data_IF_759301198960
#
_entry.id   IF_759301198960
#
_cell.length_a   1.000
_cell.length_b   1.000
_cell.length_c   1.000
_cell.angle_alpha   90.00
_cell.angle_beta   90.00
_cell.angle_gamma   90.00
#
_symmetry.space_group_name_H-M   'P 1'
#
loop_
_entity.id
_entity.type
_entity.pdbx_description
1 polymer ?
#
# COMPACT_ATOMS: atom_id res chain seq x y z
N UNK A 1 -8.13 9.10 -17.57
CA UNK A 1 -8.52 7.66 -17.96
C UNK A 1 -9.43 7.63 -18.74
N UNK A 2 -10.02 5.69 -18.90
CA UNK A 2 -10.96 6.06 -19.95
C UNK A 2 -12.33 6.15 -19.12
N UNK A 3 -13.41 6.45 -19.50
CA UNK A 3 -14.92 6.22 -18.60
C UNK A 3 -15.60 5.17 -18.99
N UNK A 4 -15.15 4.26 -17.48
CA UNK A 4 -15.74 2.41 -17.36
C UNK A 4 -17.53 2.62 -18.23
N UNK A 5 -18.18 3.25 -17.68
CA UNK A 5 -19.52 3.57 -17.93
C UNK A 5 -19.84 3.81 -19.07
N UNK A 6 -19.14 4.70 -20.08
CA UNK A 6 -19.28 5.22 -21.45
C UNK A 6 -19.33 4.13 -22.16
N UNK A 7 -18.16 3.57 -22.19
CA UNK A 7 -17.33 2.57 -23.03
C UNK A 7 -18.33 0.96 -22.73
N UNK A 8 -18.66 1.06 -21.27
CA UNK A 8 -19.96 -0.13 -21.29
C UNK A 8 -21.31 -0.03 -22.16
N UNK A 9 -21.42 1.19 -22.04
CA UNK A 9 -22.87 1.75 -22.69
C UNK A 9 -22.47 1.58 -24.71
N UNK A 10 -21.30 1.99 -24.85
CA UNK A 10 -20.96 2.04 -26.03
C UNK A 10 -20.93 0.78 -26.38
N UNK A 11 -20.63 -0.26 -26.00
CA UNK A 11 -20.51 -2.07 -26.20
C UNK A 11 -21.66 -2.39 -26.28
N UNK A 12 -22.35 -1.72 -25.20
CA UNK A 12 -23.88 -2.17 -25.10
C UNK A 12 -25.02 -1.76 -26.84
N UNK A 13 -24.88 -0.72 -26.89
CA UNK A 13 -25.77 -0.04 -27.69
C UNK A 13 -25.23 -0.63 -29.74
N UNK A 14 -23.65 -0.58 -29.89
CA UNK A 14 -23.03 -1.41 -30.79
C UNK A 14 -23.98 -3.11 -31.02
N UNK A 15 -23.42 -3.70 -29.98
CA UNK A 15 -23.87 -4.61 -30.18
C UNK A 15 -25.47 -5.27 -30.14
N UNK A 16 -26.69 -4.64 -29.64
CA UNK A 16 -27.48 -4.08 -30.19
C UNK A 16 -28.41 -3.86 -31.47
N UNK A 17 -27.45 -2.64 -32.14
CA UNK A 17 -27.05 -2.58 -33.31
C UNK A 17 -27.20 -3.56 -34.47
N UNK A 18 -26.01 -4.48 -34.14
CA UNK A 18 -25.91 -5.56 -34.99
C UNK A 18 -26.37 -6.84 -34.47
N UNK A 19 -27.83 -6.26 -33.58
CA UNK A 19 -29.06 -7.58 -33.36
C UNK A 19 -28.08 -8.79 -32.82
N UNK A 20 -27.05 -8.66 -31.73
CA UNK A 20 -26.67 -9.74 -30.96
C UNK A 20 -26.87 -9.57 -29.73
N UNK A 21 -27.35 -10.85 -29.02
CA UNK A 21 -27.01 -10.72 -27.78
C UNK A 21 -25.94 -10.78 -26.56
N UNK A 22 -26.04 -10.93 -25.54
CA UNK A 22 -24.17 -10.85 -24.74
C UNK A 22 -24.02 -12.31 -24.64
N UNK A 23 -24.77 -13.52 -25.46
CA UNK A 23 -24.26 -14.48 -25.33
C UNK A 23 -23.84 -14.57 -26.91
N UNK A 24 -24.53 -14.24 -27.41
CA UNK A 24 -23.90 -14.31 -28.75
C UNK A 24 -22.01 -13.32 -28.92
N UNK A 25 -22.31 -12.08 -28.13
CA UNK A 25 -21.15 -11.29 -28.24
C UNK A 25 -19.96 -12.12 -27.81
N UNK A 26 -20.14 -12.11 -26.33
CA UNK A 26 -19.68 -13.32 -25.89
C UNK A 26 -18.72 -14.91 -26.83
N UNK A 27 -19.92 -15.56 -27.04
CA UNK A 27 -19.20 -16.70 -28.09
C UNK A 27 -18.39 -16.43 -29.37
N UNK A 28 -19.10 -15.21 -29.81
CA UNK A 28 -17.77 -14.18 -31.36
C UNK A 28 -16.36 -14.43 -30.54
N UNK A 29 -16.51 -13.81 -29.01
CA UNK A 29 -15.11 -13.37 -28.78
C UNK A 29 -14.66 -14.66 -28.04
N UNK A 30 -15.33 -15.69 -27.29
CA UNK A 30 -14.43 -16.70 -27.25
C UNK A 30 -14.34 -16.18 -25.65
N UNK A 31 -15.44 -15.35 -25.13
CA UNK A 31 -15.34 -15.51 -23.26
C UNK A 31 -16.17 -15.93 -22.48
N UNK A 32 -16.32 -15.39 -21.87
CA UNK A 32 -17.91 -15.76 -20.56
C UNK A 32 -19.19 -14.45 -20.77
N UNK A 33 -20.00 -15.08 -20.87
CA UNK A 33 -21.21 -13.54 -20.75
C UNK A 33 -20.85 -13.09 -19.62
N UNK A 34 -20.31 -13.65 -18.42
CA UNK A 34 -20.57 -12.81 -17.24
C UNK A 34 -19.33 -11.61 -17.30
N UNK A 35 -18.51 -11.88 -18.67
CA UNK A 35 -17.14 -10.81 -18.96
C UNK A 35 -18.05 -9.52 -19.64
N UNK A 36 -18.74 -9.87 -20.69
CA UNK A 36 -19.56 -9.36 -21.17
C UNK A 36 -20.73 -8.44 -20.98
N UNK A 37 -21.63 -8.85 -20.03
CA UNK A 37 -22.45 -8.47 -18.96
C UNK A 37 -21.18 -7.44 -18.31
N UNK A 38 -19.95 -7.37 -17.14
CA UNK A 38 -19.56 -6.52 -16.72
C UNK A 38 -19.28 -5.83 -17.19
N UNK A 39 -18.39 -6.03 -18.53
CA UNK A 39 -18.67 -4.77 -19.14
C UNK A 39 -19.38 -3.29 -19.73
N UNK A 40 -20.69 -4.34 -20.01
CA UNK A 40 -22.23 -3.67 -20.71
C UNK A 40 -22.51 -2.24 -19.32
N UNK A 41 -21.97 -3.43 -18.39
CA UNK A 41 -22.49 -2.53 -16.80
C UNK A 41 -21.49 -1.23 -16.19
N UNK A 42 -20.10 -1.32 -17.02
CA UNK A 42 -19.12 -0.38 -16.52
C UNK A 42 -18.56 -1.03 -15.32
N UNK A 43 -19.11 -1.93 -15.37
CA UNK A 43 -17.74 -2.70 -13.38
C UNK A 43 -16.65 -2.95 -13.93
N UNK A 44 -16.35 -3.10 -15.41
CA UNK A 44 -14.86 -3.63 -16.04
C UNK A 44 -14.76 -3.36 -17.04
N UNK A 45 -13.44 -3.20 -17.71
CA UNK A 45 -12.96 -3.08 -19.42
C UNK A 45 -12.47 -4.40 -20.01
N UNK A 46 -12.28 -3.84 -21.55
CA UNK A 46 -12.02 -5.03 -21.87
C UNK A 46 -10.41 -4.68 -21.98
N UNK A 47 -9.89 -5.82 -22.03
CA UNK A 47 -8.27 -5.63 -21.74
C UNK A 47 -8.09 -5.21 -23.49
N UNK A 48 -7.10 -4.85 -23.75
CA UNK A 48 -6.23 -4.24 -25.18
C UNK A 48 -6.47 -5.24 -25.62
N UNK A 49 -5.76 -6.43 -25.57
CA UNK A 49 -6.05 -7.85 -26.37
C UNK A 49 -7.50 -8.07 -27.11
N UNK A 50 -8.83 -7.16 -26.61
CA UNK A 50 -9.90 -7.74 -26.70
C UNK A 50 -10.50 -6.61 -27.57
N UNK A 51 -9.93 -5.54 -28.01
CA UNK A 51 -10.45 -4.02 -28.57
C UNK A 51 -10.33 -4.31 -30.26
N UNK A 52 -9.20 -5.45 -30.28
CA UNK A 52 -9.28 -5.28 -31.83
C UNK A 52 -10.46 -6.41 -32.54
N UNK A 53 -10.62 -7.21 -31.64
CA UNK A 53 -11.75 -8.20 -32.26
C UNK A 53 -13.10 -7.01 -32.24
N UNK A 54 -13.61 -7.46 -31.08
CA UNK A 54 -14.58 -5.97 -30.49
C UNK A 54 -14.80 -4.83 -31.76
N UNK A 55 -13.65 -4.22 -32.41
CA UNK A 55 -13.78 -3.24 -32.98
C UNK A 55 -14.20 -3.59 -34.33
N UNK A 56 -13.55 -5.01 -34.88
CA UNK A 56 -14.14 -5.66 -36.10
C UNK A 56 -15.21 -6.10 -36.04
N UNK A 57 -15.91 -6.61 -35.23
CA UNK A 57 -17.14 -7.02 -34.63
C UNK A 57 -18.23 -6.63 -34.76
N UNK A 58 -17.86 -5.20 -34.33
CA UNK A 58 -18.96 -3.56 -34.93
C UNK A 58 -18.25 -3.27 -35.75
N UNK A 59 -17.18 -3.01 -36.62
CA UNK A 59 -17.31 -2.17 -37.77
C UNK A 59 -16.77 -1.08 -37.24
N UNK A 60 -16.27 -0.45 -36.34
CA UNK A 60 -15.51 0.91 -35.66
C UNK A 60 -14.36 0.76 -35.35
N UNK A 61 -13.82 2.10 -34.78
CA UNK A 61 -12.43 2.16 -34.29
C UNK A 61 -12.07 1.95 -32.92
N UNK A 62 -11.01 1.26 -32.48
CA UNK A 62 -10.96 1.47 -31.11
C UNK A 62 -11.74 2.77 -30.08
N UNK A 63 -10.73 3.80 -30.78
CA UNK A 63 -11.34 5.49 -30.23
C UNK A 63 -13.00 5.47 -30.14
N UNK A 64 -13.46 5.46 -31.34
CA UNK A 64 -14.82 4.92 -31.11
C UNK A 64 -15.57 3.98 -29.91
N UNK A 65 -14.69 2.74 -30.00
CA UNK A 65 -15.07 2.09 -28.58
C UNK A 65 -15.32 2.61 -27.63
N UNK A 66 -14.42 3.37 -27.14
CA UNK A 66 -13.62 3.97 -26.04
C UNK A 66 -13.93 5.44 -25.95
N UNK A 67 -14.59 5.75 -27.05
CA UNK A 67 -15.47 7.11 -26.91
C UNK A 67 -14.05 8.18 -26.68
N UNK A 68 -12.29 7.50 -26.88
CA UNK A 68 -11.68 8.76 -27.34
C UNK A 68 -10.29 8.32 -27.88
N UNK A 69 -9.90 8.99 -28.71
CA UNK A 69 -8.67 8.16 -29.48
C UNK A 69 -7.51 8.30 -28.90
N UNK A 70 -6.61 7.58 -29.30
CA UNK A 70 -5.31 7.14 -28.33
C UNK A 70 -4.32 6.62 -29.08
N UNK A 71 -3.09 7.37 -29.53
CA UNK A 71 -1.86 7.01 -30.86
C UNK A 71 -1.02 6.07 -30.23
N UNK A 72 -0.86 6.21 -28.60
CA UNK A 72 -0.05 4.99 -28.30
C UNK A 72 -0.79 3.67 -27.60
N UNK A 73 -2.41 3.60 -27.35
CA UNK A 73 -2.95 2.45 -27.50
C UNK A 73 -3.11 2.04 -28.82
N UNK A 74 -3.31 2.30 -29.62
CA UNK A 74 -3.55 2.07 -30.78
C UNK A 74 -1.73 1.75 -31.51
N UNK A 75 -0.96 1.95 -31.18
CA UNK A 75 0.77 1.64 -31.11
C UNK A 75 0.71 0.24 -30.56
N UNK A 76 0.01 0.14 -29.37
CA UNK A 76 0.40 -1.19 -28.50
C UNK A 76 -0.49 -2.24 -29.06
N UNK A 77 -1.67 -1.98 -29.77
CA UNK A 77 -2.55 -2.99 -30.20
C UNK A 77 -1.87 -3.57 -31.60
N UNK A 78 -1.07 -3.04 -32.19
CA UNK A 78 -0.68 -2.83 -33.96
C UNK A 78 0.57 -3.77 -33.58
N UNK A 79 1.03 -3.73 -32.17
CA UNK A 79 2.75 -3.98 -31.70
C UNK A 79 3.69 -2.77 -32.84
N UNK A 80 3.43 -1.78 -32.84
CA UNK A 80 4.44 -0.59 -33.54
C UNK A 80 4.86 0.06 -32.00
N UNK A 81 4.73 0.02 -31.32
CA UNK A 81 5.41 0.69 -29.89
C UNK A 81 6.54 1.51 -29.50
N UNK A 82 7.28 0.67 -30.88
CA UNK A 82 9.12 1.23 -30.76
C UNK A 82 9.07 2.54 -31.34
N UNK A 83 8.18 1.69 -32.93
CA UNK A 83 8.26 3.09 -33.93
C UNK A 83 7.56 4.60 -33.28
N UNK A 84 6.64 3.87 -32.55
CA UNK A 84 5.78 5.53 -32.13
C UNK A 84 6.41 5.64 -31.07
N UNK A 85 7.05 5.43 -30.43
CA UNK A 85 8.13 6.19 -28.99
C UNK A 85 9.07 6.67 -30.11
N UNK A 86 9.78 6.10 -31.17
CA UNK A 86 10.76 7.03 -31.96
C UNK A 86 10.27 8.38 -32.42
N UNK A 87 9.13 8.34 -32.93
CA UNK A 87 8.48 9.58 -33.30
C UNK A 87 7.71 10.28 -32.24
N UNK A 88 7.38 10.07 -31.14
CA UNK A 88 6.53 10.80 -30.26
C UNK A 88 6.92 10.99 -28.90
N UNK A 89 6.83 11.94 -28.25
CA UNK A 89 6.56 11.95 -26.81
C UNK A 89 5.35 11.17 -26.47
N UNK A 90 5.61 10.67 -24.92
CA UNK A 90 4.31 10.37 -24.16
C UNK A 90 4.57 10.99 -22.82
N UNK A 91 3.05 11.57 -22.22
CA UNK A 91 3.19 11.54 -20.76
C UNK A 91 2.50 10.37 -20.17
N UNK A 92 3.46 10.54 -18.91
CA UNK A 92 2.85 9.81 -17.95
C UNK A 92 0.93 9.82 -17.69
N UNK A 93 0.60 11.19 -18.11
CA UNK A 93 -1.25 10.92 -17.80
C UNK A 93 -1.45 10.43 -19.02
N UNK A 94 -0.57 10.20 -20.37
CA UNK A 94 -1.46 9.43 -21.32
C UNK A 94 -1.12 7.98 -20.92
N UNK A 95 0.04 7.57 -20.68
CA UNK A 95 0.43 6.35 -19.92
C UNK A 95 -0.48 5.72 -18.91
N UNK A 96 -1.19 6.69 -17.96
CA UNK A 96 -2.11 5.86 -16.72
C UNK A 96 -2.86 5.92 -17.58
N UNK A 97 -3.40 7.11 -18.08
CA UNK A 97 -5.12 7.02 -19.03
C UNK A 97 -5.09 6.08 -19.79
N UNK A 98 -4.21 4.72 -20.27
CA UNK A 98 -4.41 3.49 -20.48
C UNK A 98 -4.18 2.15 -20.26
N UNK A 99 -3.13 2.72 -19.12
CA UNK A 99 -2.55 1.48 -17.78
C UNK A 99 -3.49 0.31 -17.47
N UNK A 100 -4.90 1.24 -17.35
CA UNK A 100 -5.45 -0.39 -16.65
C UNK A 100 -5.91 -1.03 -17.79
N UNK A 101 -6.08 -0.71 -19.21
CA UNK A 101 -6.06 -1.55 -20.40
C UNK A 101 -4.87 -2.97 -20.32
N UNK A 102 -3.98 -2.28 -20.39
CA UNK A 102 -2.72 -3.21 -20.23
C UNK A 102 -2.25 -4.47 -20.11
N UNK A 103 -1.12 -4.80 -20.40
CA UNK A 103 -0.59 -6.34 -19.22
C UNK A 103 0.32 -5.30 -18.48
N UNK A 104 1.50 -5.55 -17.23
CA UNK A 104 2.49 -4.70 -16.75
C UNK A 104 3.55 -4.98 -17.98
N UNK A 105 3.54 -5.95 -18.15
CA UNK A 105 5.06 -5.96 -19.45
C UNK A 105 4.57 -4.92 -20.90
N UNK A 106 3.63 -4.53 -21.28
CA UNK A 106 3.36 -3.63 -22.19
C UNK A 106 3.83 -2.29 -21.09
N UNK A 107 2.61 -2.03 -20.05
CA UNK A 107 3.22 -0.86 -19.16
C UNK A 107 4.82 -0.52 -19.14
N UNK A 108 5.40 -1.60 -18.80
CA UNK A 108 7.04 -1.68 -18.37
C UNK A 108 7.51 -1.29 -19.92
N UNK A 109 7.05 -1.66 -20.82
CA UNK A 109 8.23 -1.24 -22.64
C UNK A 109 7.71 0.40 -22.42
N UNK A 110 6.81 1.15 -22.43
CA UNK A 110 6.74 2.49 -22.50
C UNK A 110 7.00 3.04 -20.96
N UNK A 111 6.98 2.71 -20.26
CA UNK A 111 7.31 3.35 -18.80
C UNK A 111 9.10 3.45 -19.07
N UNK A 112 9.65 2.46 -19.28
CA UNK A 112 11.64 2.42 -19.45
C UNK A 112 11.73 3.56 -20.40
N UNK A 113 11.30 3.50 -21.35
CA UNK A 113 11.87 4.81 -22.16
C UNK A 113 10.94 6.52 -22.01
N UNK A 114 10.00 6.36 -21.00
CA UNK A 114 10.11 7.80 -20.48
C UNK A 114 10.37 7.60 -19.01
N UNK A 115 10.66 6.80 -18.51
CA UNK A 115 11.31 6.78 -17.03
C UNK A 115 12.29 8.34 -17.00
N UNK A 116 13.07 8.25 -17.46
CA UNK A 116 13.96 9.42 -17.42
C UNK A 116 13.41 10.66 -17.51
N UNK A 117 12.26 10.84 -18.08
CA UNK A 117 11.67 12.10 -17.83
C UNK A 117 10.92 12.71 -17.16
N UNK A 118 10.28 11.39 -15.97
CA UNK A 118 9.55 12.30 -14.87
C UNK A 118 10.09 11.70 -13.20
N UNK A 119 9.45 12.60 -12.40
CA UNK A 119 10.32 11.89 -11.13
C UNK A 119 9.55 10.57 -10.68
N UNK A 120 9.55 9.89 -9.76
CA UNK A 120 8.62 8.70 -8.97
C UNK A 120 7.63 9.34 -8.29
N UNK A 121 7.54 10.14 -7.75
CA UNK A 121 6.32 11.28 -7.23
C UNK A 121 5.19 11.46 -8.46
N UNK A 122 5.62 11.65 -10.01
CA UNK A 122 4.93 11.70 -10.45
C UNK A 122 4.47 10.74 -11.37
N UNK A 123 4.88 9.14 -11.05
CA UNK A 123 4.53 7.96 -11.59
C UNK A 123 3.87 7.40 -9.97
N UNK A 124 3.11 7.63 -9.23
CA UNK A 124 2.23 7.09 -8.47
C UNK A 124 1.32 6.44 -8.92
N UNK A 125 0.78 7.57 -9.89
CA UNK A 125 -0.54 6.33 -10.50
C UNK A 125 0.03 5.11 -11.56
N UNK A 126 0.64 5.13 -11.59
CA UNK A 126 1.28 3.84 -12.66
C UNK A 126 2.24 2.76 -11.64
N UNK A 127 2.24 2.97 -10.36
CA UNK A 127 3.09 2.06 -9.38
C UNK A 127 1.85 0.55 -9.35
N UNK A 128 0.52 0.51 -9.72
CA UNK A 128 -0.53 -0.44 -9.18
C UNK A 128 -0.29 -1.08 -10.71
N UNK A 129 0.35 -0.98 -11.70
CA UNK A 129 0.36 -1.29 -13.18
C UNK A 129 1.99 -1.57 -13.63
N UNK A 130 2.97 -1.49 -12.83
CA UNK A 130 4.10 -1.47 -13.08
C UNK A 130 4.29 -3.42 -12.17
N UNK A 131 5.63 -3.67 -13.40
CA UNK A 131 5.75 -5.32 -12.87
C UNK A 131 6.51 -5.11 -11.77
N UNK A 132 6.87 -6.33 -10.99
CA UNK A 132 7.57 -6.11 -9.84
C UNK A 132 8.76 -6.10 -10.04
N UNK A 133 9.43 -6.40 -11.52
CA UNK A 133 10.90 -6.09 -11.69
C UNK A 133 11.31 -4.91 -11.50
N UNK A 134 10.71 -4.05 -12.31
CA UNK A 134 10.57 -2.41 -12.39
C UNK A 134 10.15 -1.95 -11.43
N UNK A 135 9.25 -2.33 -10.38
CA UNK A 135 8.82 -2.32 -9.12
C UNK A 135 10.54 -2.07 -8.08
N UNK A 136 10.69 -3.09 -8.39
CA UNK A 136 11.95 -3.68 -7.15
C UNK A 136 13.20 -2.98 -7.52
N UNK A 137 13.33 -2.56 -8.94
CA UNK A 137 14.73 -1.70 -9.65
C UNK A 137 14.72 -0.29 -8.89
N UNK A 138 13.01 0.03 -9.01
CA UNK A 138 12.76 1.83 -9.15
C UNK A 138 12.72 1.90 -7.09
N UNK A 139 12.89 0.91 -6.21
CA UNK A 139 12.79 0.62 -5.11
C UNK A 139 13.96 0.77 -4.61
N UNK A 140 15.03 -0.35 -5.36
CA UNK A 140 16.46 -0.08 -5.08
C UNK A 140 17.27 0.94 -5.07
N UNK A 141 17.05 1.83 -6.42
CA UNK A 141 17.36 3.18 -6.60
C UNK A 141 16.86 4.19 -5.54
N UNK A 142 15.67 4.47 -5.40
CA UNK A 142 15.24 5.52 -4.11
C UNK A 142 15.62 5.01 -3.30
N UNK A 143 16.10 3.65 -2.69
CA UNK A 143 16.49 3.17 -1.41
C UNK A 143 18.36 3.94 -1.55
N UNK A 144 19.00 3.72 -2.86
CA UNK A 144 20.81 4.04 -2.86
C UNK A 144 20.79 5.85 -2.58
N UNK A 145 19.52 6.09 -3.51
CA UNK A 145 19.71 8.05 -3.39
C UNK A 145 18.94 8.43 -1.91
N UNK A 146 18.92 7.81 -1.15
CA UNK A 146 17.83 8.23 0.65
C UNK A 146 16.97 8.57 0.12
N UNK A 147 15.65 8.69 -1.04
CA UNK A 147 14.48 9.03 -1.42
C UNK A 147 13.74 8.18 -0.36
N UNK A 148 13.72 7.96 0.85
CA UNK A 148 12.83 6.90 1.43
C UNK A 148 10.98 7.62 1.43
N UNK A 149 10.81 8.34 1.30
CA UNK A 149 9.30 8.85 0.85
C UNK A 149 9.01 7.98 -0.67
N UNK A 150 9.63 8.19 -1.57
CA UNK A 150 9.24 7.74 -2.72
C UNK A 150 8.97 6.19 -2.16
N UNK A 151 10.37 5.66 -1.79
CA UNK A 151 10.30 3.77 -0.78
C UNK A 151 9.46 4.07 -0.57
N UNK A 152 8.68 4.30 0.63
CA UNK A 152 7.44 4.14 1.11
C UNK A 152 6.01 4.31 0.36
N UNK A 153 5.97 5.15 -0.65
CA UNK A 153 5.23 5.18 -1.67
C UNK A 153 5.31 3.37 -2.35
N UNK A 154 6.10 3.27 -3.13
CA UNK A 154 6.07 2.05 -3.53
C UNK A 154 5.88 0.52 -2.76
N UNK A 155 6.34 0.47 -0.88
CA UNK A 155 6.47 -0.53 -0.15
C UNK A 155 4.68 -0.87 -0.58
N UNK A 156 3.60 -0.68 -0.59
CA UNK A 156 2.35 -1.39 -0.94
C UNK A 156 2.65 -2.65 -2.22
N UNK A 157 3.59 -2.31 -2.90
CA UNK A 157 3.65 -3.18 -4.01
C UNK A 157 4.88 -4.13 -4.26
N UNK A 158 5.62 -3.97 -3.04
CA UNK A 158 6.77 -4.45 -2.77
C UNK A 158 6.90 -5.89 -2.22
N UNK A 159 7.67 -6.56 -2.69
CA UNK A 159 7.86 -8.12 -1.64
C UNK A 159 8.35 -7.80 -0.22
N UNK A 160 7.69 -8.28 0.43
CA UNK A 160 8.41 -8.06 1.88
C UNK A 160 9.83 -8.61 2.31
N UNK A 161 10.21 -9.60 1.51
CA UNK A 161 11.39 -10.13 1.97
C UNK A 161 12.76 -8.63 1.56
N UNK A 162 12.22 -7.54 0.20
CA UNK A 162 13.11 -6.85 -0.28
C UNK A 162 12.98 -5.69 0.82
N UNK A 163 11.98 -5.32 1.56
CA UNK A 163 11.55 -4.95 2.41
C UNK A 163 12.26 -4.68 3.77
N UNK A 164 12.15 -5.87 4.42
CA UNK A 164 12.84 -6.30 5.46
C UNK A 164 14.53 -6.28 5.59
N UNK A 165 14.68 -6.48 4.45
CA UNK A 165 16.63 -6.66 3.61
C UNK A 165 17.24 -5.02 3.62
N UNK A 166 16.02 -4.23 3.44
CA UNK A 166 16.36 -2.77 3.39
C UNK A 166 16.17 -2.27 4.68
N UNK A 167 15.04 -2.55 5.46
CA UNK A 167 15.28 -2.08 6.70
C UNK A 167 16.49 -2.57 7.89
N UNK A 168 16.59 -3.49 7.29
CA UNK A 168 17.39 -4.30 8.28
C UNK A 168 19.44 -3.13 7.96
N UNK A 169 19.05 -2.67 6.70
CA UNK A 169 20.41 -1.66 5.96
C UNK A 169 20.25 -0.72 6.99
N UNK A 170 19.18 0.30 6.53
CA UNK A 170 18.88 1.40 7.59
C UNK A 170 18.85 1.27 8.73
N UNK A 171 18.48 0.41 9.87
CA UNK A 171 18.83 0.13 11.04
C UNK A 171 20.17 0.26 11.76
N UNK A 172 21.20 -0.75 10.55
CA UNK A 172 22.73 -0.38 10.67
C UNK A 172 23.13 1.02 10.42
N UNK A 173 22.48 1.37 9.39
CA UNK A 173 22.86 3.26 9.13
C UNK A 173 21.96 4.04 9.93
N UNK A 174 21.68 3.59 11.09
CA UNK A 174 20.99 4.76 12.02
C UNK A 174 19.32 4.86 11.41
N UNK A 175 18.39 4.28 10.90
CA UNK A 175 17.68 4.07 11.05
C UNK A 175 16.40 5.05 10.09
N UNK A 176 17.39 6.22 9.54
CA UNK A 176 16.49 7.08 8.72
C UNK A 176 15.78 6.73 7.53
N UNK A 177 14.14 6.72 7.66
CA UNK A 177 13.74 6.69 6.29
C UNK A 177 12.87 5.17 6.80
N UNK A 178 13.01 4.71 7.89
CA UNK A 178 12.57 3.33 8.42
C UNK A 178 10.92 3.50 8.21
N UNK A 179 10.48 4.63 9.16
CA UNK A 179 9.03 4.58 9.20
C UNK A 179 8.64 4.59 8.17
N UNK A 180 8.72 5.17 6.73
CA UNK A 180 8.12 5.08 5.41
C UNK A 180 7.55 3.62 4.81
N UNK A 181 8.51 2.51 5.20
CA UNK A 181 8.41 1.15 5.19
C UNK A 181 8.00 0.03 6.44
N UNK A 182 8.20 0.63 7.56
CA UNK A 182 7.58 -0.12 8.71
C UNK A 182 6.10 -0.65 8.87
N UNK A 183 5.24 -0.09 8.04
CA UNK A 183 3.87 -0.61 7.73
C UNK A 183 3.88 -2.24 7.36
N UNK A 184 4.82 -2.54 6.37
CA UNK A 184 4.48 -2.93 5.35
C UNK A 184 6.19 -4.62 6.00
N UNK A 185 6.69 -4.23 6.87
CA UNK A 185 7.92 -5.10 7.29
C UNK A 185 7.07 -6.44 7.98
N UNK A 186 8.35 -7.51 8.20
CA UNK A 186 7.16 -8.58 8.87
C UNK A 186 7.47 -8.46 10.38
N UNK A 187 6.50 -9.18 10.82
CA UNK A 187 6.72 -9.16 12.43
C UNK A 187 8.27 -9.57 13.28
N UNK A 188 8.45 -10.84 12.59
CA UNK A 188 10.02 -10.97 12.61
C UNK A 188 11.19 -9.74 12.57
N UNK A 189 11.27 -9.63 11.41
CA UNK A 189 12.20 -8.01 11.15
C UNK A 189 12.03 -7.23 12.21
N UNK A 190 10.60 -6.57 12.48
CA UNK A 190 9.88 -5.65 13.72
C UNK A 190 10.61 -5.85 14.97
N UNK A 191 10.10 -7.30 15.49
CA UNK A 191 10.62 -7.88 16.68
C UNK A 191 12.14 -7.86 16.51
N UNK A 192 12.87 -8.29 15.54
CA UNK A 192 14.18 -8.23 16.10
C UNK A 192 15.11 -6.89 16.05
N UNK A 193 14.20 -6.01 15.51
CA UNK A 193 14.73 -4.26 15.36
C UNK A 193 14.53 -3.60 16.76
N UNK A 194 13.29 -4.02 17.56
CA UNK A 194 12.79 -3.68 18.58
C UNK A 194 13.47 -4.31 19.83
N UNK A 195 14.05 -5.48 19.58
CA UNK A 195 14.97 -6.13 20.68
C UNK A 195 16.41 -5.37 21.04
N UNK A 196 16.98 -5.36 20.00
CA UNK A 196 18.36 -4.52 19.35
C UNK A 196 17.91 -3.26 19.83
N UNK A 197 17.17 -2.56 19.45
CA UNK A 197 16.78 -1.07 20.24
C UNK A 197 16.85 -1.15 21.37
N UNK A 198 16.19 -1.64 21.86
CA UNK A 198 15.90 -1.84 23.37
C UNK A 198 16.72 -2.43 24.36
N UNK A 199 17.84 -3.02 23.77
CA UNK A 199 19.11 -3.36 24.09
C UNK A 199 20.11 -1.93 24.50
N UNK A 200 20.06 -1.44 23.26
CA UNK A 200 20.94 -0.15 23.77
C UNK A 200 20.46 1.14 24.03
N UNK A 201 19.08 1.64 24.19
CA UNK A 201 18.85 3.22 24.21
C UNK A 201 17.26 2.50 25.07
N UNK A 202 16.75 1.21 25.63
CA UNK A 202 15.99 0.99 26.51
C UNK A 202 14.42 1.46 26.00
N UNK A 203 13.55 1.95 27.12
CA UNK A 203 12.27 1.77 26.83
C UNK A 203 12.02 2.93 25.26
N UNK A 204 12.44 4.28 25.75
CA UNK A 204 12.12 5.57 24.80
C UNK A 204 12.68 5.08 23.06
N UNK A 205 13.67 3.70 22.97
CA UNK A 205 14.39 3.64 21.55
C UNK A 205 12.86 2.80 20.79
N UNK A 206 11.89 2.42 21.55
CA UNK A 206 10.68 1.98 20.66
C UNK A 206 9.82 2.89 20.48
N UNK A 207 9.86 4.23 20.60
CA UNK A 207 8.41 4.78 20.43
C UNK A 207 7.59 4.83 19.52
N UNK A 208 8.60 4.71 18.46
CA UNK A 208 8.28 4.60 16.74
C UNK A 208 7.42 3.02 16.15
N UNK A 209 7.92 1.88 16.96
CA UNK A 209 8.22 0.65 16.73
C UNK A 209 6.83 0.54 17.49
N UNK A 210 6.12 0.90 18.88
CA UNK A 210 5.02 0.37 19.35
C UNK A 210 3.66 -0.36 18.58
N UNK A 211 3.76 0.38 17.82
CA UNK A 211 2.46 0.14 16.50
C UNK A 211 2.44 -1.00 16.34
N UNK A 212 3.57 -1.29 15.81
CA UNK A 212 3.99 -2.89 14.93
C UNK A 212 4.89 -3.64 16.02
N UNK A 213 5.17 -4.01 16.56
CA UNK A 213 5.57 -4.73 18.05
C UNK A 213 4.99 -5.68 18.20
N UNK A 214 5.04 -7.06 18.48
CA UNK A 214 4.12 -8.19 19.39
C UNK A 214 3.33 -7.59 20.74
N UNK A 215 2.28 -7.79 21.01
CA UNK A 215 2.01 -7.46 22.65
C UNK A 215 2.60 -7.81 23.53
N UNK A 216 3.09 -9.62 23.39
CA UNK A 216 3.91 -10.27 24.45
C UNK A 216 5.03 -9.67 24.77
N UNK A 217 6.08 -9.19 23.42
CA UNK A 217 7.34 -8.25 23.33
C UNK A 217 7.05 -6.99 24.75
N UNK A 218 5.90 -6.42 24.25
CA UNK A 218 5.78 -5.16 24.94
C UNK A 218 5.46 -5.54 26.62
N UNK A 219 5.05 -6.60 26.82
CA UNK A 219 4.38 -7.07 28.38
C UNK A 219 6.20 -7.22 28.92
N UNK A 220 6.68 -7.95 27.87
CA UNK A 220 8.17 -8.34 28.41
C UNK A 220 9.09 -6.80 29.04
N UNK A 221 9.18 -6.31 27.91
CA UNK A 221 9.65 -4.60 28.23
C UNK A 221 9.13 -4.23 29.45
N UNK A 222 7.60 -4.11 29.24
CA UNK A 222 7.24 -3.34 30.50
C UNK A 222 7.44 -3.71 31.82
N UNK A 223 7.19 -5.35 31.99
CA UNK A 223 7.99 -6.02 33.45
C UNK A 223 9.63 -5.52 33.40
N UNK A 224 10.03 -5.54 32.78
CA UNK A 224 11.52 -5.27 33.21
C UNK A 224 11.70 -3.52 33.31
N UNK A 225 10.96 -3.04 32.63
CA UNK A 225 10.94 -1.24 32.88
C UNK A 225 10.36 -0.99 34.41
N UNK A 226 9.27 -1.96 34.54
CA UNK A 226 8.33 -1.68 35.86
C UNK A 226 9.54 -2.00 37.72
N UNK A 227 10.17 -3.29 37.24
CA UNK A 227 11.15 -3.62 38.36
C UNK A 227 12.21 -2.77 38.12
N UNK A 228 13.17 -2.06 37.07
CA UNK A 228 13.80 -1.07 37.44
C UNK A 228 13.43 -0.16 37.96
N UNK A 229 12.30 0.86 37.06
CA UNK A 229 11.88 2.44 37.45
C UNK A 229 10.37 2.76 37.92
N UNK A 230 10.12 1.54 38.23
CA UNK A 230 8.13 1.58 38.12
C UNK A 230 7.46 2.34 37.39
N UNK A 231 6.31 2.84 37.10
CA UNK A 231 5.48 3.32 35.97
C UNK A 231 6.29 4.69 35.65
N UNK A 232 6.92 4.82 35.67
CA UNK A 232 7.37 6.41 35.14
C UNK A 232 7.75 6.63 33.74
N UNK A 233 8.59 6.02 33.20
CA UNK A 233 8.31 6.06 31.91
C UNK A 233 7.23 5.06 31.04
N UNK A 234 6.42 5.15 31.11
CA UNK A 234 5.43 4.40 30.77
C UNK A 234 4.17 4.84 30.03
N UNK A 235 4.28 6.56 29.75
CA UNK A 235 3.13 7.06 29.25
C UNK A 235 3.31 6.84 27.71
N UNK A 236 4.74 6.13 27.21
CA UNK A 236 4.73 6.16 25.36
C UNK A 236 4.36 4.53 25.33
N UNK A 237 4.52 3.47 26.13
CA UNK A 237 3.87 2.36 25.87
C UNK A 237 3.07 1.74 26.52
N UNK A 238 2.16 2.63 26.91
CA UNK A 238 0.75 2.55 28.06
C UNK A 238 -0.67 2.32 26.70
N UNK A 239 -0.26 2.91 25.94
CA UNK A 239 -1.64 2.94 24.86
C UNK A 239 -1.61 1.70 24.33
N UNK A 240 -0.13 1.17 24.19
CA UNK A 240 -0.27 -0.14 23.45
C UNK A 240 -0.43 -1.67 24.14
N UNK A 241 -0.40 -1.45 25.13
CA UNK A 241 -0.75 -2.47 26.41
C UNK A 241 -1.85 -2.74 26.64
N UNK A 242 -2.09 -4.12 27.30
CA UNK A 242 -3.68 -5.00 27.58
C UNK A 242 -4.23 -4.02 28.99
N UNK A 243 -4.85 -3.70 28.89
CA UNK A 243 -5.97 -2.58 30.10
C UNK A 243 -5.68 -3.73 31.10
N UNK A 244 -6.15 -4.58 31.38
CA UNK A 244 -5.99 -5.55 32.28
C UNK A 244 -4.52 -5.78 32.73
N UNK A 245 -3.68 -5.89 32.25
CA UNK A 245 -2.16 -6.06 32.41
C UNK A 245 -1.75 -4.49 33.01
N UNK A 246 -2.25 -3.28 32.30
CA UNK A 246 -1.58 -1.98 33.40
C UNK A 246 -2.55 -1.94 34.36
N UNK A 247 -4.22 -2.68 34.22
CA UNK A 247 -4.26 -2.59 35.87
C UNK A 247 -3.23 -3.38 36.97
N UNK A 248 -3.26 -4.25 36.71
CA UNK A 248 -2.21 -5.06 37.50
C UNK A 248 -1.08 -4.01 38.21
N UNK A 249 -0.51 -4.05 37.08
CA UNK A 249 0.92 -3.28 37.58
C UNK A 249 0.47 -1.71 38.21
N UNK A 250 -0.20 -1.06 37.66
CA UNK A 250 -1.25 -0.10 38.56
C UNK A 250 -1.56 -0.34 40.21
N UNK A 251 -1.80 -1.58 40.54
CA UNK A 251 -2.49 -1.67 42.06
C UNK A 251 -0.82 -1.63 42.67
N UNK A 252 -0.06 -2.44 41.93
CA UNK A 252 1.06 -2.47 42.42
C UNK A 252 1.84 -1.77 42.85
N UNK A 253 1.87 -0.82 42.36
CA UNK A 253 2.67 0.59 41.98
C UNK A 253 2.01 1.36 43.15
N UNK A 254 0.48 0.78 43.22
CA UNK A 254 -0.02 1.74 44.05
C UNK A 254 -0.18 1.63 45.91
N UNK A 255 0.32 -0.23 45.60
CA UNK A 255 0.48 -0.54 47.16
C UNK A 255 2.12 0.34 47.58
N UNK A 256 2.88 -0.11 46.79
CA UNK A 256 4.20 0.24 46.78
C UNK A 256 4.64 1.62 47.04
N UNK A 257 4.22 2.88 46.04
CA UNK A 257 4.88 3.96 45.52
C UNK A 257 3.65 5.19 45.99
N UNK A 258 2.74 4.64 46.30
CA UNK A 258 1.39 5.44 46.57
C UNK A 258 0.98 5.80 45.29
N UNK A 259 -0.34 7.09 45.47
CA UNK A 259 -1.06 7.20 44.08
C UNK A 259 -0.18 8.16 43.14
N UNK A 260 0.65 8.73 43.09
CA UNK A 260 1.84 9.75 41.94
C UNK A 260 2.80 8.21 41.36
N UNK A 261 2.80 7.45 41.80
CA UNK A 261 3.41 6.44 40.84
C UNK A 261 2.11 6.28 39.81
N UNK A 262 1.00 5.92 39.89
CA UNK A 262 0.16 5.49 38.87
C UNK A 262 -0.08 6.66 37.84
N UNK A 263 0.53 8.39 37.68
CA UNK A 263 0.31 8.99 36.99
C UNK A 263 0.24 8.64 35.96
N UNK A 264 1.21 8.71 35.23
CA UNK A 264 2.13 8.28 33.76
C UNK A 264 1.18 7.36 32.88
N UNK A 265 0.32 5.98 33.55
CA UNK A 265 -0.55 5.50 33.28
C UNK A 265 -1.77 5.67 33.39
N UNK A 266 -2.36 6.52 34.86
CA UNK A 266 -4.04 6.87 34.64
C UNK A 266 -4.52 7.54 33.38
N UNK A 267 -4.33 7.71 32.49
CA UNK A 267 -5.07 8.00 30.98
C UNK A 267 -5.76 6.83 30.92
N UNK A 268 -5.19 5.60 31.14
CA UNK A 268 -5.15 4.28 30.38
C UNK A 268 -5.98 3.07 31.58
N UNK A 269 -6.22 3.75 32.67
CA UNK A 269 -7.00 2.95 33.66
C UNK A 269 -8.27 2.87 33.70
N UNK A 270 -9.16 1.77 33.79
CA UNK A 270 -10.21 1.58 34.50
C UNK A 270 -10.86 3.22 34.95
N UNK A 271 -11.83 3.87 35.58
CA UNK A 271 -12.46 4.58 36.19
C UNK A 271 -13.14 4.15 37.34
N UNK A 272 -13.12 2.78 37.60
CA UNK A 272 -14.02 1.93 38.74
C UNK A 272 -12.22 1.75 39.58
N UNK A 273 -11.52 1.90 39.00
CA UNK A 273 -10.04 1.71 40.05
C UNK A 273 -9.21 2.69 40.22
N UNK A 274 -9.69 3.79 39.48
CA UNK A 274 -9.46 5.22 40.39
C UNK A 274 -10.41 5.72 41.26
N UNK A 275 -11.46 5.86 41.20
CA UNK A 275 -12.70 5.62 42.33
C UNK A 275 -12.50 5.06 43.21
N UNK A 276 -12.06 3.77 43.53
CA UNK A 276 -11.96 3.26 44.79
C UNK A 276 -10.42 3.28 45.40
N UNK A 277 -9.34 3.57 44.59
CA UNK A 277 -8.44 4.18 45.25
C UNK A 277 -8.35 5.63 45.69
N UNK A 278 -9.26 6.63 45.31
CA UNK A 278 -9.65 7.85 45.62
C UNK A 278 -10.88 7.11 47.13
N UNK A 279 -11.60 6.73 46.71
CA UNK A 279 -12.49 6.77 48.15
C UNK A 279 -11.58 6.23 49.62
N UNK A 280 -10.61 5.16 49.29
CA UNK A 280 -9.90 4.02 50.65
C UNK A 280 -8.78 5.77 50.86
N UNK A 281 -8.19 6.76 50.27
CA UNK A 281 -7.12 7.09 50.79
C UNK A 281 -7.41 8.65 50.96
N UNK A 282 -8.83 9.23 50.42
CA UNK A 282 -8.72 10.43 51.02
C UNK A 282 -10.28 11.10 51.02
N UNK A 283 -11.39 10.06 51.60
CA UNK A 283 -12.34 10.22 51.54
C UNK A 283 -12.82 9.06 53.04
#
# INVERSE_FOLDING_TARGET
MFNMQEVGRTISDLRKKNNMTQMELAERLGISYQAVSSWERGSTMPDIAKLPDLAEIFGVTIGTLLGKESPLLESLVEDKTEEYLEENSVTVHELTGIAPLLKPTQVDKVFEQVESSFSVEEMEDLLPFLSSDVLERLAKRAFEEEKYRELGNMAPFLSRQLLDDMAKVMEKAGGQGIDEILPFLSRETVGEMAQNRYAKGGISALDDLYPFVSKGFLQEVAMKEYAANGLRNFAGIAPFLDREFLTSLAKEALEKDGIKAIAPIAPFLKWEMLSEVIAEKYL
#
